data_IF_309248206352
#
_entry.id   IF_309248206352
#
_cell.length_a   1.000
_cell.length_b   1.000
_cell.length_c   1.000
_cell.angle_alpha   90.00
_cell.angle_beta   90.00
_cell.angle_gamma   90.00
#
_symmetry.space_group_name_H-M   'P 1'
#
loop_
_entity.id
_entity.type
_entity.pdbx_description
1 polymer ?
#
# COMPACT_ATOMS: atom_id res chain seq x y z
N UNK A 1 12.15 -17.81 -1.17
CA UNK A 1 10.91 -18.12 -0.14
C UNK A 1 10.52 -16.74 -0.55
N UNK A 2 9.20 -16.49 -0.56
CA UNK A 2 7.86 -15.68 -0.93
C UNK A 2 8.03 -14.81 0.47
N UNK A 3 8.08 -15.79 1.44
CA UNK A 3 7.75 -15.39 2.88
C UNK A 3 8.69 -14.06 3.75
N UNK A 4 10.04 -13.84 2.59
CA UNK A 4 11.06 -13.15 3.17
C UNK A 4 11.17 -11.99 1.99
N UNK A 5 10.00 -11.29 1.28
CA UNK A 5 9.84 -10.69 0.68
C UNK A 5 10.51 -8.90 1.25
N UNK A 6 10.07 -8.88 2.39
CA UNK A 6 10.53 -7.80 3.11
C UNK A 6 12.14 -7.26 2.72
N UNK A 7 13.28 -8.23 2.43
CA UNK A 7 14.35 -8.49 2.15
C UNK A 7 14.99 -9.35 1.33
N UNK A 8 14.18 -9.63 0.23
CA UNK A 8 14.48 -10.29 -0.88
C UNK A 8 13.72 -9.82 -2.33
N UNK A 9 12.31 -9.08 -1.57
CA UNK A 9 11.81 -8.48 -2.93
C UNK A 9 12.38 -7.07 -3.61
N UNK A 10 11.75 -7.67 -4.82
CA UNK A 10 13.07 -6.58 -5.77
C UNK A 10 12.12 -5.14 -5.78
N UNK A 11 11.21 -5.23 -6.05
CA UNK A 11 9.96 -4.28 -6.09
C UNK A 11 8.75 -4.11 -5.58
N UNK A 12 8.51 -2.88 -5.05
CA UNK A 12 6.68 -2.44 -4.61
C UNK A 12 6.10 -1.92 -5.98
N UNK A 13 5.21 -2.88 -5.99
CA UNK A 13 4.15 -1.89 -7.21
C UNK A 13 3.31 -1.61 -6.32
N UNK A 14 2.56 -0.63 -6.45
CA UNK A 14 1.53 0.08 -5.89
C UNK A 14 0.31 0.31 -6.80
N UNK A 15 -1.14 0.05 -6.76
CA UNK A 15 -1.94 0.90 -7.43
C UNK A 15 -2.43 2.22 -6.95
N UNK A 16 -3.15 3.30 -7.93
CA UNK A 16 -3.42 4.41 -7.65
C UNK A 16 -5.21 3.73 -8.17
N UNK A 17 -6.11 5.22 -6.47
CA UNK A 17 -7.57 5.10 -6.80
C UNK A 17 -8.15 3.61 -7.01
N UNK A 18 -8.20 2.45 -6.40
CA UNK A 18 -9.13 0.90 -6.63
C UNK A 18 -9.80 1.12 -5.81
N UNK A 19 -10.08 2.16 -5.03
CA UNK A 19 -11.94 2.29 -3.97
C UNK A 19 -12.33 3.64 -4.51
N UNK A 20 -13.93 2.72 -5.05
CA UNK A 20 -14.46 4.03 -5.35
C UNK A 20 -14.72 5.80 -4.40
N UNK A 21 -15.31 5.22 -3.12
CA UNK A 21 -15.11 6.31 -2.30
C UNK A 21 -13.83 7.02 -1.68
N UNK A 22 -12.58 6.71 -2.60
CA UNK A 22 -11.42 7.24 -2.33
C UNK A 22 -11.02 7.93 -3.24
N UNK A 23 -11.56 7.70 -4.61
CA UNK A 23 -11.49 8.38 -6.03
C UNK A 23 -12.19 9.44 -5.66
N UNK A 24 -13.70 9.58 -4.99
CA UNK A 24 -14.56 10.96 -5.13
C UNK A 24 -14.00 11.87 -3.77
N UNK A 25 -13.67 11.12 -2.70
CA UNK A 25 -12.95 12.28 -1.32
C UNK A 25 -12.13 12.84 -1.77
N UNK A 26 -10.93 12.22 -2.73
CA UNK A 26 -10.14 13.66 -3.42
C UNK A 26 -10.49 14.41 -5.07
N UNK A 27 -11.76 13.99 -5.28
CA UNK A 27 -12.39 14.90 -6.75
C UNK A 27 -11.82 14.07 -7.51
N UNK A 28 -10.97 12.71 -7.48
CA UNK A 28 -10.81 11.92 -9.21
C UNK A 28 -11.82 11.56 -9.55
N UNK A 29 -11.59 11.61 -10.87
CA UNK A 29 -12.33 9.99 -11.64
C UNK A 29 -11.76 9.03 -11.23
N UNK A 30 -13.18 8.28 -11.46
CA UNK A 30 -13.18 6.76 -11.18
C UNK A 30 -12.13 6.35 -12.49
N UNK A 31 -10.79 5.46 -12.23
CA UNK A 31 -9.92 4.93 -13.78
C UNK A 31 -11.42 4.37 -14.50
N UNK A 32 -10.52 4.14 -15.50
CA UNK A 32 -11.29 2.99 -16.49
C UNK A 32 -10.39 2.20 -16.60
N UNK A 33 -8.96 1.87 -16.33
CA UNK A 33 -8.03 1.00 -16.43
C UNK A 33 -7.31 0.88 -14.93
N UNK A 34 -6.94 0.19 -14.21
CA UNK A 34 -5.77 0.32 -13.41
C UNK A 34 -5.06 1.18 -13.62
N UNK A 35 -3.71 2.09 -13.08
CA UNK A 35 -2.51 2.68 -12.86
C UNK A 35 -2.01 2.01 -11.51
N UNK A 36 -0.32 2.31 -11.72
CA UNK A 36 0.26 2.02 -10.59
C UNK A 36 1.57 2.92 -10.59
N UNK A 37 2.31 2.94 -9.25
CA UNK A 37 3.24 3.51 -9.57
C UNK A 37 4.45 2.79 -8.82
N UNK A 38 6.05 3.26 -9.00
CA UNK A 38 6.73 2.07 -7.74
C UNK A 38 7.04 2.96 -6.95
N UNK A 39 6.93 1.90 -5.55
CA UNK A 39 7.75 2.33 -4.68
C UNK A 39 9.21 1.73 -4.18
N UNK A 40 10.26 2.44 -3.75
CA UNK A 40 11.62 1.42 -3.41
C UNK A 40 11.03 0.58 -2.12
N UNK A 41 12.44 -0.43 -2.47
CA UNK A 41 12.26 -1.42 -1.03
C UNK A 41 12.77 -1.11 0.19
N UNK A 42 13.56 -0.15 0.02
CA UNK A 42 14.54 0.73 0.90
C UNK A 42 13.35 1.61 2.07
N UNK A 43 12.17 1.79 1.35
CA UNK A 43 10.82 2.28 1.97
C UNK A 43 9.96 1.63 3.01
N UNK A 44 10.51 0.04 3.26
CA UNK A 44 10.15 -0.79 4.43
C UNK A 44 10.40 -0.36 5.73
N UNK A 45 9.22 0.01 6.47
CA UNK A 45 9.36 -0.77 7.80
C UNK A 45 8.54 -1.60 8.63
N UNK A 46 9.04 -2.33 9.18
CA UNK A 46 8.07 -3.34 9.92
C UNK A 46 7.52 -2.49 11.38
N UNK A 47 6.80 -3.19 12.13
CA UNK A 47 6.25 -3.23 13.51
C UNK A 47 7.09 -2.47 14.61
N UNK A 48 6.60 -1.53 15.02
CA UNK A 48 6.90 -0.97 15.67
C UNK A 48 8.27 0.49 15.45
N UNK A 49 8.32 0.14 13.94
CA UNK A 49 9.54 1.08 13.24
C UNK A 49 8.50 2.37 13.24
N UNK A 50 9.77 3.59 12.82
CA UNK A 50 9.26 5.20 12.77
C UNK A 50 9.02 5.71 11.41
N UNK A 51 7.66 5.93 10.90
CA UNK A 51 8.02 6.83 9.54
C UNK A 51 8.47 7.99 10.52
N UNK A 52 9.12 8.70 8.88
CA UNK A 52 9.85 9.84 9.51
C UNK A 52 9.44 10.60 8.61
N UNK A 53 8.97 12.24 8.96
CA UNK A 53 8.44 13.03 8.00
C UNK A 53 8.99 13.88 7.66
N UNK A 54 9.64 14.14 6.57
CA UNK A 54 10.48 15.42 5.88
C UNK A 54 10.19 16.73 6.21
N UNK A 55 11.32 17.56 6.43
CA UNK A 55 10.77 18.39 6.98
C UNK A 55 9.57 19.36 5.76
N UNK A 56 8.68 19.93 6.54
CA UNK A 56 7.85 21.00 5.81
C UNK A 56 6.91 20.04 4.48
N UNK A 57 6.92 18.17 4.73
CA UNK A 57 6.22 17.41 4.12
C UNK A 57 4.82 17.20 4.63
N UNK A 58 3.43 17.55 4.08
CA UNK A 58 2.50 16.69 4.63
C UNK A 58 2.36 15.38 4.42
N UNK A 59 2.59 14.47 5.25
CA UNK A 59 2.58 13.26 5.48
C UNK A 59 1.31 12.23 5.45
N UNK A 60 0.25 11.61 4.45
CA UNK A 60 -0.38 11.12 4.41
C UNK A 60 -0.35 9.62 4.67
N UNK A 61 -1.61 8.76 5.53
CA UNK A 61 -1.71 7.12 5.87
C UNK A 61 -2.58 6.96 4.77
N UNK A 62 -2.23 5.64 4.33
CA UNK A 62 -3.36 5.01 2.99
C UNK A 62 -3.07 3.84 3.70
N UNK A 63 -4.21 3.06 4.29
CA UNK A 63 -4.17 1.34 4.78
C UNK A 63 -4.36 0.55 3.08
N UNK A 64 -3.72 -0.45 3.24
CA UNK A 64 -3.70 -1.16 1.87
C UNK A 64 -3.39 -2.73 2.51
N UNK A 65 -4.47 -3.62 1.28
CA UNK A 65 -3.26 -5.22 1.58
C UNK A 65 -2.54 -5.00 0.49
N UNK A 66 -1.25 -6.17 0.79
CA UNK A 66 -0.62 -6.26 -0.08
C UNK A 66 -0.88 -8.00 -0.63
N UNK A 67 -0.30 -7.97 -1.78
CA UNK A 67 -0.26 -9.23 -2.67
C UNK A 67 1.06 -9.54 -2.82
N UNK A 68 1.72 -10.75 -2.22
CA UNK A 68 3.20 -10.86 -2.17
C UNK A 68 2.98 -12.32 -3.62
N UNK A 69 3.98 -11.66 -4.24
CA UNK A 69 4.04 -12.70 -5.50
C UNK A 69 5.24 -14.36 -5.31
N UNK A 70 4.63 -15.02 -5.73
CA UNK A 70 5.33 -16.82 -4.87
C UNK A 70 5.67 -17.20 -5.73
N UNK A 71 5.60 -16.98 -7.77
CA UNK A 71 6.15 -17.92 -8.61
C UNK A 71 7.47 -16.37 -8.94
N UNK A 72 8.30 -17.70 -9.67
CA UNK A 72 9.38 -17.08 -9.87
C UNK A 72 9.51 -16.14 -10.91
N UNK A 73 8.22 -16.37 -11.70
CA UNK A 73 8.24 -15.25 -12.95
C UNK A 73 6.47 -15.20 -13.26
N UNK A 74 5.90 -14.06 -13.48
CA UNK A 74 4.49 -13.72 -13.37
C UNK A 74 4.52 -13.00 -14.74
N UNK A 75 4.38 -13.06 -16.34
CA UNK A 75 4.30 -11.82 -17.13
C UNK A 75 3.18 -12.43 -18.54
N UNK A 76 2.55 -11.49 -18.49
CA UNK A 76 1.70 -11.66 -19.61
C UNK A 76 0.27 -12.66 -18.96
N UNK A 77 -0.31 -12.68 -17.90
CA UNK A 77 -0.59 -13.90 -17.46
C UNK A 77 -2.13 -13.36 -16.89
N UNK A 78 -3.05 -14.38 -17.73
CA UNK A 78 -4.48 -13.87 -17.53
C UNK A 78 -4.83 -13.31 -16.04
N UNK A 79 -6.00 -12.71 -16.06
CA UNK A 79 -6.63 -13.01 -14.71
C UNK A 79 -7.33 -13.71 -13.68
N UNK A 80 -7.62 -15.37 -15.41
CA UNK A 80 -7.92 -16.44 -13.98
C UNK A 80 -6.85 -17.28 -14.21
N UNK A 81 -5.98 -16.87 -14.46
CA UNK A 81 -4.81 -17.69 -13.84
C UNK A 81 -3.69 -16.73 -12.58
N UNK A 82 -4.14 -15.85 -12.82
CA UNK A 82 -3.31 -14.42 -11.48
C UNK A 82 -3.32 -15.34 -10.26
N UNK A 83 -4.07 -15.71 -9.45
CA UNK A 83 -4.53 -16.30 -8.18
C UNK A 83 -3.55 -17.64 -7.86
N UNK A 84 -2.90 -18.02 -9.11
CA UNK A 84 -2.07 -19.37 -9.06
C UNK A 84 -0.58 -19.04 -8.69
N UNK A 85 -0.22 -17.59 -8.57
CA UNK A 85 0.86 -17.21 -8.49
C UNK A 85 0.78 -16.25 -7.33
N UNK A 86 0.20 -15.79 -6.63
CA UNK A 86 0.14 -15.64 -5.35
C UNK A 86 0.63 -16.08 -4.08
N UNK A 87 1.67 -15.83 -3.30
CA UNK A 87 2.10 -16.77 -2.24
C UNK A 87 1.74 -16.41 -0.88
N UNK A 88 0.90 -14.93 -0.93
CA UNK A 88 0.44 -14.61 0.68
C UNK A 88 -0.17 -13.10 0.10
N UNK A 89 -0.29 -12.72 1.46
CA UNK A 89 -0.65 -11.04 1.89
C UNK A 89 0.13 -11.07 2.88
N UNK A 90 0.23 -8.98 2.88
CA UNK A 90 0.99 -8.45 3.77
C UNK A 90 -0.36 -7.22 4.28
N UNK A 91 -0.22 -6.70 5.29
CA UNK A 91 -1.07 -5.30 5.48
C UNK A 91 0.31 -4.18 5.73
N UNK A 92 -0.03 -2.90 4.78
CA UNK A 92 0.69 -1.94 4.16
C UNK A 92 -0.26 -0.49 4.77
N UNK A 93 0.84 0.49 5.51
CA UNK A 93 0.32 1.68 4.73
C UNK A 93 1.03 2.49 3.46
N UNK A 94 0.80 2.82 2.79
CA UNK A 94 0.94 3.83 1.54
C UNK A 94 1.24 5.28 2.12
N UNK A 95 2.67 5.14 2.64
CA UNK A 95 2.69 6.74 3.13
C UNK A 95 2.69 8.01 1.98
N UNK A 96 2.42 8.65 1.85
CA UNK A 96 2.34 10.17 0.83
C UNK A 96 2.45 10.83 1.23
N UNK A 97 3.54 11.58 0.59
CA UNK A 97 4.16 13.09 0.77
C UNK A 97 3.10 14.04 -0.16
N UNK A 98 1.91 14.28 0.70
CA UNK A 98 0.50 14.63 -0.12
C UNK A 98 0.99 16.68 -0.92
N UNK A 99 1.70 17.20 -0.46
CA UNK A 99 1.73 18.65 -0.64
C UNK A 99 3.23 18.45 -1.91
N UNK A 100 3.92 17.30 -1.60
CA UNK A 100 4.83 17.48 -2.55
C UNK A 100 4.43 16.31 -3.97
N UNK A 101 2.92 15.53 -3.72
CA UNK A 101 2.36 15.06 -4.82
C UNK A 101 1.61 15.59 -5.40
N UNK A 102 0.62 16.78 -5.00
CA UNK A 102 0.36 17.73 -5.67
C UNK A 102 0.69 18.79 -6.57
N UNK A 103 2.08 19.15 -6.13
CA UNK A 103 2.79 19.91 -6.79
C UNK A 103 3.67 19.06 -7.98
N UNK A 104 4.05 17.84 -7.71
CA UNK A 104 4.06 16.94 -8.94
C UNK A 104 3.51 16.88 -10.34
N UNK A 105 2.29 16.79 -9.47
CA UNK A 105 1.04 16.17 -10.41
C UNK A 105 0.52 17.31 -11.41
N UNK A 106 0.36 18.20 -10.68
CA UNK A 106 0.46 19.78 -11.83
C UNK A 106 1.38 19.78 -12.87
N UNK A 107 2.40 19.52 -12.47
CA UNK A 107 3.25 19.66 -13.38
C UNK A 107 3.91 18.49 -14.42
N UNK A 108 2.96 17.59 -14.28
CA UNK A 108 2.77 16.31 -15.49
C UNK A 108 3.70 15.59 -14.35
N UNK A 109 4.86 15.51 -13.65
CA UNK A 109 6.29 15.37 -13.14
C UNK A 109 5.62 13.97 -12.64
N UNK A 110 6.90 12.70 -12.24
CA UNK A 110 6.49 10.74 -12.03
C UNK A 110 6.59 11.27 -10.12
N UNK A 111 5.86 10.54 -9.97
CA UNK A 111 5.54 10.17 -8.31
C UNK A 111 6.47 9.91 -7.48
N UNK A 112 7.36 9.30 -7.73
CA UNK A 112 8.31 8.32 -6.69
C UNK A 112 9.11 9.27 -5.66
N UNK A 113 9.34 10.72 -5.68
CA UNK A 113 9.58 11.57 -4.80
C UNK A 113 8.48 11.54 -3.62
N UNK A 114 7.42 11.62 -4.07
CA UNK A 114 6.00 11.95 -3.11
C UNK A 114 5.73 10.13 -2.71
N UNK A 115 6.01 9.48 -3.05
CA UNK A 115 5.39 7.75 -2.43
C UNK A 115 6.85 7.45 -2.21
N UNK A 116 8.10 7.72 -2.53
CA UNK A 116 9.18 6.72 -2.26
C UNK A 116 9.87 7.03 -1.18
N UNK A 117 9.74 8.20 -0.53
CA UNK A 117 10.70 8.24 1.34
C UNK A 117 11.10 7.32 1.53
N UNK A 118 12.45 7.13 2.34
CA UNK A 118 12.64 6.13 3.63
C UNK A 118 11.46 5.82 4.63
N UNK A 119 11.45 4.82 4.70
CA UNK A 119 10.15 4.62 5.81
C UNK A 119 8.95 4.87 5.75
N UNK A 120 8.64 5.12 4.06
CA UNK A 120 7.45 5.26 3.76
C UNK A 120 6.64 3.69 3.12
N UNK A 121 6.59 2.91 3.11
CA UNK A 121 5.81 1.74 3.57
C UNK A 121 5.93 0.81 4.52
N UNK A 122 5.54 1.64 5.66
CA UNK A 122 4.95 0.54 6.83
C UNK A 122 4.47 -0.83 6.47
N UNK A 123 5.19 -1.97 7.02
CA UNK A 123 4.32 -3.35 6.08
C UNK A 123 4.58 -4.17 7.55
N UNK A 124 3.53 -5.44 7.63
CA UNK A 124 3.01 -6.21 8.53
C UNK A 124 4.36 -7.49 8.20
N UNK A 125 4.25 -8.44 8.79
CA UNK A 125 4.84 -10.02 8.54
C UNK A 125 3.88 -10.18 7.01
N UNK A 126 4.42 -11.93 6.72
CA UNK A 126 3.84 -12.59 5.72
C UNK A 126 2.63 -13.13 5.95
N UNK A 127 1.66 -12.90 5.23
CA UNK A 127 0.17 -13.80 5.31
C UNK A 127 0.12 -15.14 4.67
N UNK A 128 0.14 -16.19 4.93
CA UNK A 128 0.66 -17.20 3.88
C UNK A 128 -0.59 -17.16 3.23
N UNK A 129 -1.21 -17.39 2.27
CA UNK A 129 -2.37 -17.24 1.21
C UNK A 129 -3.59 -18.38 1.99
N UNK A 130 -3.00 -19.81 2.65
CA UNK A 130 -3.89 -21.10 3.24
C UNK A 130 -4.65 -20.46 4.36
N UNK A 131 -4.12 -19.12 5.54
CA UNK A 131 -4.85 -18.42 5.87
C UNK A 131 -5.68 -17.55 5.57
N UNK A 132 -5.63 -17.25 4.33
CA UNK A 132 -6.75 -16.25 3.50
C UNK A 132 -7.73 -16.77 2.68
N UNK A 133 -9.03 -17.57 3.73
CA UNK A 133 -10.17 -17.95 2.49
C UNK A 133 -10.36 -16.90 1.19
N UNK A 134 -10.51 -15.47 1.22
CA UNK A 134 -11.47 -15.10 0.56
C UNK A 134 -10.55 -13.67 0.47
N UNK A 135 -9.40 -13.13 -0.33
CA UNK A 135 -9.23 -11.74 0.03
C UNK A 135 -10.06 -10.67 -0.50
N UNK A 136 -11.06 -11.13 -1.59
CA UNK A 136 -11.94 -9.96 -1.36
C UNK A 136 -12.86 -10.04 -0.52
N UNK A 137 -13.08 -10.50 0.54
CA UNK A 137 -13.41 -10.35 1.89
C UNK A 137 -13.43 -10.37 2.99
N UNK A 138 -12.10 -9.34 3.30
CA UNK A 138 -11.50 -8.83 3.95
C UNK A 138 -11.94 -7.56 4.57
N UNK A 139 -11.25 -7.00 5.99
CA UNK A 139 -11.77 -5.51 6.08
C UNK A 139 -10.41 -5.00 6.60
N UNK A 140 -9.92 -4.09 6.03
CA UNK A 140 -8.98 -2.82 6.40
C UNK A 140 -9.36 -1.49 7.78
N UNK A 141 -8.67 -1.57 8.47
CA UNK A 141 -9.08 -0.51 9.47
C UNK A 141 -7.49 -0.05 9.72
N UNK A 142 -7.46 1.15 10.08
CA UNK A 142 -6.53 2.29 10.67
C UNK A 142 -7.00 3.03 11.64
N UNK A 143 -6.11 3.10 12.52
CA UNK A 143 -5.91 4.04 13.65
C UNK A 143 -5.20 4.98 13.86
N UNK A 144 -5.08 6.57 14.23
CA UNK A 144 -4.31 7.49 14.56
C UNK A 144 -5.19 7.84 16.02
N UNK A 145 -3.90 7.28 17.03
CA UNK A 145 -3.91 7.86 18.63
C UNK A 145 -5.15 7.15 18.49
N UNK A 146 -5.68 5.98 18.46
CA UNK A 146 -6.89 5.21 19.25
C UNK A 146 -7.99 6.05 18.05
N UNK A 147 -7.86 6.72 17.82
CA UNK A 147 -9.27 7.31 16.60
C UNK A 147 -9.25 6.35 15.33
N UNK A 148 -10.42 5.86 14.97
CA UNK A 148 -10.38 5.70 13.71
C UNK A 148 -10.59 6.34 12.52
N UNK A 149 -9.89 6.29 11.53
CA UNK A 149 -10.06 6.94 10.19
C UNK A 149 -10.00 6.53 8.98
N UNK A 150 -9.37 5.36 8.90
CA UNK A 150 -9.92 4.28 7.84
C UNK A 150 -10.39 2.88 7.90
N UNK A 151 -11.60 2.49 7.46
CA UNK A 151 -12.44 1.16 7.74
C UNK A 151 -13.25 0.90 6.41
N UNK A 152 -12.15 0.19 5.99
CA UNK A 152 -13.26 -0.12 4.38
C UNK A 152 -12.83 -2.05 4.13
N UNK A 153 -14.00 -2.68 3.53
CA UNK A 153 -13.95 -4.32 3.21
C UNK A 153 -13.17 -3.61 1.36
N UNK A 154 -12.55 -5.02 1.77
CA UNK A 154 -11.83 -5.27 0.08
C UNK A 154 -12.31 -5.36 -0.95
N UNK A 155 -13.75 -6.01 -0.74
CA UNK A 155 -14.95 -5.81 -1.50
C UNK A 155 -15.26 -4.40 -2.50
N UNK A 156 -14.75 -3.96 -1.68
CA UNK A 156 -14.84 -2.35 -2.54
C UNK A 156 -13.71 -1.90 -3.56
N UNK A 157 -13.27 -2.92 -3.60
CA UNK A 157 -12.21 -2.29 -4.79
C UNK A 157 -12.79 -2.16 -6.20
N UNK A 158 -12.39 -1.55 -7.36
CA UNK A 158 -12.66 -0.90 -8.52
C UNK A 158 -11.95 -2.46 -9.05
N UNK A 159 -11.29 -2.53 -9.19
CA UNK A 159 -10.25 -3.73 -10.02
C UNK A 159 -9.82 -5.02 -9.32
N UNK A 160 -10.08 -5.88 -9.31
CA UNK A 160 -9.84 -6.63 -8.07
C UNK A 160 -8.13 -7.58 -8.32
N UNK A 161 -7.88 -8.33 -7.14
CA UNK A 161 -6.88 -8.59 -7.18
C UNK A 161 -6.31 -9.36 -8.35
N UNK A 162 -6.95 -10.47 -9.29
CA UNK A 162 -6.79 -11.08 -10.56
C UNK A 162 -6.27 -9.94 -11.98
N UNK A 163 -7.21 -9.04 -11.46
CA UNK A 163 -7.43 -8.03 -13.05
C UNK A 163 -6.09 -7.31 -12.38
N UNK A 164 -5.67 -6.99 -11.44
CA UNK A 164 -4.49 -6.06 -10.79
C UNK A 164 -3.42 -7.05 -11.64
N UNK A 165 -3.12 -8.05 -11.23
CA UNK A 165 -1.62 -8.78 -12.00
C UNK A 165 -1.87 -9.25 -12.92
N UNK A 166 -3.28 -9.31 -13.90
CA UNK A 166 -3.30 -9.29 -15.08
C UNK A 166 -2.51 -7.96 -16.08
N UNK A 167 -3.12 -6.61 -15.29
CA UNK A 167 -2.42 -5.39 -16.21
C UNK A 167 -1.08 -5.37 -15.34
N UNK A 168 -0.72 -5.64 -14.68
CA UNK A 168 0.68 -5.18 -14.26
C UNK A 168 1.75 -5.96 -14.79
N UNK A 169 1.20 -7.44 -15.19
CA UNK A 169 2.00 -8.75 -15.09
C UNK A 169 2.30 -8.23 -16.97
N UNK A 170 1.01 -7.68 -17.74
CA UNK A 170 1.15 -7.29 -19.05
C UNK A 170 2.15 -6.09 -19.41
N UNK A 171 2.33 -5.52 -18.63
CA UNK A 171 3.54 -4.30 -18.62
C UNK A 171 4.94 -4.19 -18.32
N UNK A 172 5.06 -5.29 -17.02
CA UNK A 172 6.00 -4.98 -15.98
C UNK A 172 5.78 -6.64 -15.26
N UNK A 173 6.95 -7.34 -15.40
CA UNK A 173 7.19 -8.93 -14.99
C UNK A 173 7.26 -8.90 -13.61
N UNK A 174 6.17 -9.32 -12.95
CA UNK A 174 6.77 -9.74 -11.09
C UNK A 174 7.05 -11.01 -11.08
N UNK A 175 8.10 -11.25 -10.35
CA UNK A 175 9.08 -11.82 -9.44
C UNK A 175 8.58 -12.53 -7.94
N UNK A 176 9.25 -13.61 -7.33
CA UNK A 176 9.06 -14.21 -6.39
C UNK A 176 9.54 -13.07 -5.47
N UNK A 177 8.60 -12.57 -4.41
CA UNK A 177 8.84 -11.64 -3.23
C UNK A 177 8.59 -10.20 -3.89
N UNK A 178 8.08 -10.02 -5.17
CA UNK A 178 7.73 -8.35 -5.14
C UNK A 178 6.29 -8.37 -4.93
N UNK A 179 5.95 -7.30 -4.43
CA UNK A 179 4.72 -6.65 -3.41
C UNK A 179 3.63 -5.70 -4.34
N UNK A 180 2.42 -6.16 -4.70
CA UNK A 180 1.99 -5.72 -4.79
C UNK A 180 0.46 -5.03 -4.18
N UNK A 181 0.55 -4.04 -4.20
CA UNK A 181 0.12 -3.20 -3.02
C UNK A 181 -1.33 -2.81 -4.09
N UNK A 182 -2.67 -2.97 -3.38
CA UNK A 182 -3.67 -3.04 -3.89
C UNK A 182 -4.84 -1.67 -4.16
N UNK A 183 -4.35 -0.63 -3.25
CA UNK A 183 -5.08 0.77 -3.27
C UNK A 183 -5.69 0.83 -1.80
N UNK A 184 -6.46 1.70 -1.80
CA UNK A 184 -7.09 2.20 0.09
C UNK A 184 -8.51 2.61 -0.13
N UNK A 185 -9.13 2.35 0.95
CA UNK A 185 -10.43 2.97 1.10
C UNK A 185 -10.41 4.42 1.63
N UNK A 186 -11.21 4.98 1.68
CA UNK A 186 -11.74 6.43 2.28
C UNK A 186 -11.25 6.86 3.28
N UNK A 187 -10.75 7.66 3.67
CA UNK A 187 -9.99 8.78 5.18
C UNK A 187 -9.45 8.47 5.42
N UNK A 188 -8.08 9.10 4.69
CA UNK A 188 -7.03 9.60 4.19
C UNK A 188 -7.05 10.50 4.73
N UNK A 189 -5.37 10.57 5.90
CA UNK A 189 -5.46 12.00 6.41
C UNK A 189 -4.06 12.25 6.73
N UNK A 190 -3.74 13.08 7.28
CA UNK A 190 -2.59 13.87 7.98
C UNK A 190 -2.00 12.83 9.05
N UNK A 191 -0.76 12.98 9.32
CA UNK A 191 -0.22 12.07 10.41
C UNK A 191 1.19 13.17 11.16
N UNK A 192 1.06 13.59 11.83
CA UNK A 192 1.86 14.63 12.93
C UNK A 192 3.26 14.05 13.46
N UNK A 193 4.57 14.23 14.07
CA UNK A 193 5.27 14.21 15.18
C UNK A 193 4.37 13.52 16.00
N UNK A 194 5.14 12.23 16.41
CA UNK A 194 4.28 12.10 17.91
C UNK A 194 3.06 11.21 18.08
N UNK A 195 2.39 10.94 16.57
CA UNK A 195 1.66 10.56 16.22
C UNK A 195 1.78 9.06 16.43
N UNK A 196 1.22 8.21 16.81
CA UNK A 196 0.83 6.65 16.58
C UNK A 196 -0.15 6.06 15.58
N UNK A 197 0.41 5.54 14.71
CA UNK A 197 -0.35 4.76 13.53
C UNK A 197 -1.23 3.39 14.24
N UNK A 198 -2.14 2.67 13.94
CA UNK A 198 -1.96 1.17 14.56
C UNK A 198 -3.31 1.14 13.55
N UNK A 199 -2.94 -0.23 12.40
CA UNK A 199 -3.97 -1.26 11.73
C UNK A 199 -3.90 -2.17 11.56
N UNK A 200 -5.08 -2.81 11.19
CA UNK A 200 -5.17 -4.09 11.28
C UNK A 200 -5.76 -5.19 9.63
N UNK A 201 -6.05 -5.98 9.75
CA UNK A 201 -6.24 -7.07 8.68
C UNK A 201 -7.08 -7.89 9.37
N UNK A 202 -8.78 -8.06 9.05
CA UNK A 202 -9.50 -9.24 9.56
C UNK A 202 -10.03 -9.55 8.58
N UNK A 203 -10.80 -11.12 8.83
CA UNK A 203 -11.94 -11.77 8.02
C UNK A 203 -12.92 -11.61 8.21
N UNK A 204 -14.04 -12.22 7.55
CA UNK A 204 -15.62 -11.50 7.65
C UNK A 204 -16.05 -12.20 9.32
N UNK A 205 -15.34 -13.00 9.98
CA UNK A 205 -16.05 -13.41 11.01
C UNK A 205 -15.30 -12.46 12.23
N UNK A 206 -14.57 -11.44 11.87
CA UNK A 206 -13.83 -10.54 12.61
C UNK A 206 -12.53 -10.95 13.61
N UNK A 207 -12.29 -11.81 12.73
CA UNK A 207 -10.85 -12.49 12.93
C UNK A 207 -9.74 -11.83 12.96
N UNK A 208 -8.47 -11.33 14.02
CA UNK A 208 -7.68 -10.38 13.22
C UNK A 208 -6.64 -11.59 12.41
N UNK A 209 -6.55 -11.14 11.38
CA UNK A 209 -5.41 -11.97 10.56
C UNK A 209 -4.10 -11.06 10.77
N UNK A 210 -3.45 -10.27 10.92
CA UNK A 210 -2.37 -9.36 11.28
C UNK A 210 -2.57 -7.95 11.04
N UNK A 211 -1.90 -7.49 12.34
CA UNK A 211 -2.02 -5.97 12.78
C UNK A 211 -0.83 -5.10 12.74
N UNK A 212 -0.16 -3.95 12.54
CA UNK A 212 0.06 -3.11 12.44
C UNK A 212 0.77 -1.99 13.17
N UNK A 213 1.65 -1.75 14.30
CA UNK A 213 1.66 -0.31 14.99
C UNK A 213 3.58 0.15 14.82
N UNK A 214 2.99 1.67 14.12
CA UNK A 214 4.11 2.16 13.91
C UNK A 214 3.96 4.07 14.59
N UNK A 215 5.24 4.18 14.72
CA UNK A 215 5.02 5.55 15.69
C UNK A 215 5.62 6.49 14.21
N UNK A 216 5.25 8.08 14.69
CA UNK A 216 5.68 8.67 13.50
C UNK A 216 6.87 10.09 14.38
N UNK A 217 7.84 10.15 13.73
CA UNK A 217 8.43 11.12 14.31
C UNK A 217 8.52 12.01 12.89
N UNK A 218 9.22 13.27 13.38
CA UNK A 218 9.72 14.50 11.90
C UNK A 218 11.25 13.70 11.66
N UNK A 219 11.81 13.84 10.87
CA UNK A 219 13.35 13.47 9.98
C UNK A 219 13.81 14.32 10.26
N UNK A 220 15.03 14.16 11.04
CA UNK A 220 15.90 15.17 11.26
C UNK A 220 17.34 15.12 10.54
N UNK A 221 17.38 16.64 9.73
CA UNK A 221 17.95 16.78 8.55
C UNK A 221 17.56 15.93 7.04
N UNK A 222 18.70 16.23 6.20
CA UNK A 222 17.56 15.79 4.61
C UNK A 222 17.24 16.62 3.94
N UNK A 223 16.15 16.22 3.31
CA UNK A 223 15.34 16.56 1.81
C UNK A 223 14.04 17.99 3.13
N UNK A 224 14.14 18.70 2.55
CA UNK A 224 13.61 19.82 2.98
C UNK A 224 12.43 20.47 1.87
N UNK A 225 11.10 20.05 2.28
CA UNK A 225 9.75 20.86 0.86
C UNK A 225 9.44 22.16 1.40
N UNK A 226 10.00 22.57 0.52
CA UNK A 226 9.95 24.21 -0.23
C UNK A 226 8.60 24.77 -0.99
N UNK A 227 7.28 25.07 -0.82
CA UNK A 227 6.24 25.42 -1.46
C UNK A 227 6.81 25.77 -2.91
#
# INVERSE_FOLDING_TARGET
MASSFLTRGKKIVAIGRNYAAHAKELNNAVPTEPFFFLKPTTSYITNNGTVEIPKGVVAHYEVELGVVIGSSRVRDVSAADAMKHVAGYTLSIDMTARNLQDKIKSKGLPWSSAKGFDTFTPTSGFIDKSRVRDPAKLRLWLKVNDQIKQNGPTGDMIFDIPQLIEHVSSIMTLEEGDLLLTGTPAGVGEVKDGDVMHCGLEDQSSNLLEQLKINVANRVGGYEFKP
#
